data_IF_350997816894
#
_entry.id   IF_350997816894
#
_cell.length_a   1.000
_cell.length_b   1.000
_cell.length_c   1.000
_cell.angle_alpha   90.00
_cell.angle_beta   90.00
_cell.angle_gamma   90.00
#
_symmetry.space_group_name_H-M   'P 1'
#
loop_
_entity.id
_entity.type
_entity.pdbx_description
1 polymer ?
#
# COMPACT_ATOMS: atom_id res chain seq x y z
N UNK A 1 5.05 -10.57 41.74
CA UNK A 1 5.13 -8.88 41.70
C UNK A 1 5.35 -8.57 40.35
N UNK A 2 4.65 -9.05 39.47
CA UNK A 2 4.66 -9.06 37.85
C UNK A 2 4.71 -7.60 37.75
N UNK A 3 5.69 -7.22 36.44
CA UNK A 3 5.72 -5.79 35.83
C UNK A 3 5.20 -5.95 34.54
N UNK A 4 4.69 -4.68 34.18
CA UNK A 4 3.68 -4.75 32.93
C UNK A 4 4.86 -4.93 32.01
N UNK A 5 5.36 -5.91 31.22
CA UNK A 5 6.15 -5.51 30.03
C UNK A 5 5.87 -4.95 28.89
N UNK A 6 6.51 -3.42 28.96
CA UNK A 6 6.02 -2.64 27.94
C UNK A 6 6.65 -2.87 26.50
N UNK A 7 5.43 -3.41 25.78
CA UNK A 7 5.51 -3.60 24.49
C UNK A 7 5.69 -2.26 23.77
N UNK A 8 6.36 -1.48 23.30
CA UNK A 8 6.88 -0.44 23.12
C UNK A 8 7.72 -1.12 21.78
N UNK A 9 7.30 -1.74 21.21
CA UNK A 9 8.24 -1.22 19.94
C UNK A 9 7.68 -1.63 18.48
N UNK A 10 7.40 -0.65 18.25
CA UNK A 10 6.60 0.02 16.87
C UNK A 10 7.32 -0.49 15.79
N UNK A 11 7.56 -1.99 15.70
CA UNK A 11 8.95 -2.08 14.45
C UNK A 11 8.14 -1.76 13.43
N UNK A 12 8.97 -0.49 12.77
CA UNK A 12 8.66 0.08 11.32
C UNK A 12 9.35 -0.79 10.31
N UNK A 13 8.87 -1.77 9.49
CA UNK A 13 9.66 -2.83 8.68
C UNK A 13 9.44 -2.26 7.17
N UNK A 14 10.59 -1.64 6.42
CA UNK A 14 10.75 -1.20 5.51
C UNK A 14 11.08 -2.24 4.68
N UNK A 15 10.25 -2.10 3.20
CA UNK A 15 10.59 -3.36 2.18
C UNK A 15 11.05 -2.45 1.33
N UNK A 16 11.67 -2.61 0.26
CA UNK A 16 12.10 -1.97 -0.85
C UNK A 16 12.28 -3.09 -2.29
N UNK A 17 11.39 -3.28 -3.02
CA UNK A 17 12.06 -4.04 -4.11
C UNK A 17 12.04 -3.55 -5.52
N UNK A 18 12.41 -3.22 -6.95
CA UNK A 18 12.82 -2.99 -7.84
C UNK A 18 11.92 -4.29 -9.04
N UNK A 19 10.42 -3.75 -9.50
CA UNK A 19 10.26 -4.91 -10.77
C UNK A 19 10.00 -4.22 -11.63
N UNK A 20 11.06 -5.02 -12.91
CA UNK A 20 10.73 -4.20 -14.17
C UNK A 20 9.87 -4.95 -14.54
N UNK A 21 8.55 -3.74 -14.87
CA UNK A 21 6.77 -4.43 -14.89
C UNK A 21 6.97 -3.54 -17.01
N UNK A 22 6.48 -4.28 -17.88
CA UNK A 22 6.69 -3.98 -18.99
C UNK A 22 8.58 -3.56 -19.61
N UNK A 23 8.30 -1.89 -19.99
CA UNK A 23 9.84 -1.72 -20.37
C UNK A 23 10.06 -0.36 -19.60
N UNK A 24 9.12 -0.43 -18.20
CA UNK A 24 9.92 0.52 -17.32
C UNK A 24 9.78 -0.25 -15.71
N UNK A 25 11.47 0.01 -15.14
CA UNK A 25 11.46 -0.24 -13.91
C UNK A 25 10.43 0.68 -12.58
N UNK A 26 9.42 -0.18 -12.11
CA UNK A 26 8.86 0.32 -11.15
C UNK A 26 9.18 -0.07 -9.77
N UNK A 27 9.33 0.80 -8.75
CA UNK A 27 10.04 0.85 -7.51
C UNK A 27 9.03 0.75 -6.37
N UNK A 28 9.02 0.06 -5.99
CA UNK A 28 7.91 -0.49 -4.85
C UNK A 28 8.44 -0.17 -3.34
N UNK A 29 8.00 0.67 -2.65
CA UNK A 29 8.37 0.86 -1.39
C UNK A 29 6.72 0.57 -0.08
N UNK A 30 7.26 -0.39 -0.05
CA UNK A 30 6.55 -0.80 1.31
C UNK A 30 7.12 -0.25 3.35
N UNK A 31 5.76 0.11 3.79
CA UNK A 31 6.28 0.53 4.99
C UNK A 31 5.39 -0.07 5.93
N UNK A 32 5.81 -1.08 6.88
CA UNK A 32 4.88 -1.43 7.76
C UNK A 32 4.71 -0.98 9.38
N UNK A 33 3.99 -0.42 9.55
CA UNK A 33 3.61 0.28 11.08
C UNK A 33 2.89 -0.83 11.53
N UNK A 34 2.78 -0.21 13.08
CA UNK A 34 2.01 -1.57 14.46
C UNK A 34 0.48 -1.66 13.69
N UNK A 35 0.23 -1.00 13.16
CA UNK A 35 -1.35 -0.51 12.96
C UNK A 35 -1.71 0.35 11.52
N UNK A 36 -0.32 0.27 11.12
CA UNK A 36 -0.55 0.44 9.39
C UNK A 36 0.71 0.31 8.30
N UNK A 37 -0.07 0.53 6.84
CA UNK A 37 1.20 -0.53 5.84
C UNK A 37 0.62 0.99 5.23
N UNK A 38 2.05 1.36 5.06
CA UNK A 38 2.33 2.42 3.53
C UNK A 38 2.98 1.00 2.31
N UNK A 39 2.18 1.69 1.16
CA UNK A 39 2.44 1.25 -0.05
C UNK A 39 2.70 2.29 -0.84
N UNK A 40 4.04 2.36 -1.41
CA UNK A 40 4.55 3.41 -2.61
C UNK A 40 5.21 2.70 -3.67
N UNK A 41 4.68 3.07 -5.07
CA UNK A 41 4.99 2.36 -6.07
C UNK A 41 4.54 3.68 -7.42
N UNK A 42 5.94 3.61 -7.77
CA UNK A 42 6.18 4.62 -9.10
C UNK A 42 7.45 4.16 -10.15
N UNK A 43 7.60 4.87 -10.60
CA UNK A 43 9.04 4.60 -11.89
C UNK A 43 9.99 5.68 -11.20
N UNK A 44 9.80 6.86 -10.67
CA UNK A 44 10.40 7.73 -10.89
C UNK A 44 10.06 8.42 -9.00
N UNK A 45 11.49 9.13 -8.42
CA UNK A 45 11.10 9.39 -6.33
C UNK A 45 10.41 10.71 -6.30
N UNK A 46 9.12 10.88 -6.95
CA UNK A 46 7.91 11.39 -7.15
C UNK A 46 6.62 11.03 -6.44
N UNK A 47 6.31 11.56 -5.60
CA UNK A 47 4.85 11.58 -5.03
C UNK A 47 3.95 12.08 -5.23
N UNK A 48 2.73 11.57 -6.58
CA UNK A 48 1.60 11.85 -6.60
C UNK A 48 1.06 10.74 -6.51
N UNK A 49 -0.25 11.01 -6.64
CA UNK A 49 -1.28 10.11 -6.40
C UNK A 49 -1.49 9.28 -5.65
N UNK A 50 -1.69 9.56 -4.14
CA UNK A 50 -1.63 9.13 -2.74
C UNK A 50 -2.98 8.86 -2.16
N UNK A 51 -3.12 7.56 -2.14
CA UNK A 51 -4.51 7.70 -1.27
C UNK A 51 -4.40 6.85 0.35
N UNK A 52 -5.35 7.13 0.76
CA UNK A 52 -5.32 6.09 1.91
C UNK A 52 -6.60 5.13 2.39
N UNK A 53 -6.57 4.10 2.39
CA UNK A 53 -8.07 3.47 2.80
C UNK A 53 -7.58 2.92 4.64
N UNK A 54 -8.92 3.06 4.96
CA UNK A 54 -8.99 2.61 6.59
C UNK A 54 -9.61 1.42 6.51
N UNK A 55 -10.01 0.31 7.06
CA UNK A 55 -11.10 -0.16 7.84
C UNK A 55 -12.01 0.27 9.07
N UNK A 56 -12.91 0.76 9.29
CA UNK A 56 -13.38 0.90 10.11
C UNK A 56 -14.41 -0.26 11.13
N UNK A 57 -13.58 -0.17 12.28
CA UNK A 57 -14.69 -1.07 13.35
C UNK A 57 -16.63 -1.17 12.51
N UNK A 58 -16.89 0.31 12.33
CA UNK A 58 -18.03 -0.10 11.89
C UNK A 58 -18.81 -0.24 10.42
N UNK A 59 -17.52 -0.57 9.69
CA UNK A 59 -18.52 -0.42 8.01
C UNK A 59 -17.57 -1.39 7.83
N UNK A 60 -17.85 -2.56 6.89
CA UNK A 60 -17.78 -3.68 6.00
C UNK A 60 -16.83 -2.97 4.53
N UNK A 61 -16.83 -1.63 4.40
CA UNK A 61 -16.39 -1.12 3.47
C UNK A 61 -15.44 -0.17 3.96
N UNK A 62 -14.12 -0.44 3.57
CA UNK A 62 -12.96 0.58 3.88
C UNK A 62 -12.91 1.52 3.21
N UNK A 63 -12.94 2.91 3.84
CA UNK A 63 -12.97 3.96 3.55
C UNK A 63 -11.43 4.40 2.97
N UNK A 64 -11.90 4.78 1.59
CA UNK A 64 -10.81 5.18 0.70
C UNK A 64 -11.21 7.14 0.52
N UNK A 65 -9.71 7.66 0.73
CA UNK A 65 -8.92 8.69 0.47
C UNK A 65 -8.15 9.31 -0.30
N UNK A 66 -8.14 9.63 -1.28
CA UNK A 66 -7.40 10.66 -2.16
C UNK A 66 -6.63 12.12 -1.44
N UNK A 67 -5.19 11.28 -0.78
CA UNK A 67 -4.70 12.62 -0.19
C UNK A 67 -3.73 13.29 -0.93
N UNK A 68 -3.15 13.05 -2.18
CA UNK A 68 -2.61 13.84 -3.12
C UNK A 68 -2.25 13.38 -4.28
N UNK A 69 -2.82 14.21 -5.77
CA UNK A 69 -3.04 14.24 -6.62
C UNK A 69 -4.42 14.17 -7.48
N UNK A 70 -4.37 13.44 -8.59
CA UNK A 70 -5.77 14.20 -9.45
C UNK A 70 -7.25 12.87 -8.44
N UNK A 71 -8.01 13.52 -8.12
CA UNK A 71 -8.92 12.59 -7.67
C UNK A 71 -9.83 12.00 -8.75
N UNK A 72 -9.71 12.39 -9.45
CA UNK A 72 -10.12 11.64 -11.36
C UNK A 72 -9.42 10.21 -11.28
N UNK A 73 -7.93 9.82 -10.49
CA UNK A 73 -7.15 8.53 -10.36
C UNK A 73 -7.77 7.82 -9.32
N UNK A 74 -9.12 6.50 -9.57
CA UNK A 74 -9.49 6.12 -8.69
C UNK A 74 -8.56 4.70 -8.58
N UNK A 75 -7.62 4.78 -9.44
CA UNK A 75 -6.91 3.24 -9.17
C UNK A 75 -6.13 3.20 -7.82
N UNK A 76 -5.65 4.68 -7.42
CA UNK A 76 -4.39 4.43 -5.79
C UNK A 76 -5.83 4.54 -4.96
N UNK A 77 -6.54 4.50 -5.02
CA UNK A 77 -8.37 4.75 -4.09
C UNK A 77 -8.65 3.57 -3.63
N UNK A 78 -8.75 2.51 -5.06
CA UNK A 78 -9.40 1.39 -5.25
C UNK A 78 -8.40 0.82 -4.72
N UNK A 79 -7.05 0.29 -5.27
CA UNK A 79 -5.67 -0.61 -4.75
C UNK A 79 -6.00 -0.26 -2.87
N UNK A 80 -6.00 1.03 -2.71
CA UNK A 80 -5.59 1.01 -1.13
C UNK A 80 -7.16 0.00 -0.61
N UNK A 81 -8.28 0.44 -1.11
CA UNK A 81 -9.45 -0.25 -0.19
C UNK A 81 -9.59 -1.45 -0.82
N UNK A 82 -9.06 -2.37 -1.44
CA UNK A 82 -9.06 -3.42 -1.69
C UNK A 82 -7.83 -3.95 -0.63
N UNK A 83 -6.66 -3.63 -0.63
CA UNK A 83 -5.45 -3.98 0.16
C UNK A 83 -6.30 -4.07 2.05
N UNK A 84 -6.65 -2.49 1.84
CA UNK A 84 -7.34 -2.29 3.66
C UNK A 84 -8.21 -3.89 4.03
N UNK A 85 -8.60 -3.64 2.81
CA UNK A 85 -9.97 -4.76 3.34
C UNK A 85 -9.59 -6.59 3.40
N UNK A 86 -8.37 -6.71 2.97
CA UNK A 86 -7.49 -7.83 2.46
C UNK A 86 -6.60 -7.84 4.05
N UNK A 87 -5.80 -6.79 4.18
CA UNK A 87 -5.02 -7.16 5.38
C UNK A 87 -5.72 -6.25 6.90
N UNK A 88 -7.21 -5.91 6.85
CA UNK A 88 -7.70 -5.01 7.76
C UNK A 88 -7.06 -4.16 8.44
N UNK A 89 -6.81 -2.88 7.86
CA UNK A 89 -5.83 -2.30 8.89
C UNK A 89 -5.81 -1.02 7.77
N UNK A 90 -4.92 -0.07 8.41
CA UNK A 90 -4.89 1.48 7.69
C UNK A 90 -4.16 1.19 6.52
N UNK A 91 -4.24 1.33 5.27
CA UNK A 91 -3.28 0.85 3.88
C UNK A 91 -3.26 2.25 3.10
N UNK A 92 -1.98 3.18 2.84
CA UNK A 92 -1.35 4.54 2.41
C UNK A 92 -0.97 3.62 1.33
N UNK A 93 -1.76 4.20 -0.13
CA UNK A 93 -0.96 3.70 -1.75
C UNK A 93 -0.61 4.62 -2.23
N UNK A 94 0.52 4.90 -2.43
CA UNK A 94 0.94 6.08 -3.40
C UNK A 94 1.79 5.59 -5.47
N UNK A 95 0.66 5.97 -6.00
CA UNK A 95 0.42 5.26 -7.10
C UNK A 95 1.34 6.38 -8.41
N UNK A 96 2.76 6.58 -8.33
CA UNK A 96 3.13 7.52 -9.67
C UNK A 96 3.65 6.58 -10.71
N UNK A 97 3.00 6.27 -11.33
CA UNK A 97 2.96 5.25 -12.70
C UNK A 97 2.21 6.32 -13.92
N UNK A 98 2.89 6.84 -15.07
CA UNK A 98 2.39 7.53 -16.13
C UNK A 98 1.22 6.69 -16.68
N UNK A 99 1.41 5.35 -16.95
CA UNK A 99 0.66 4.24 -17.11
C UNK A 99 -0.52 4.18 -16.49
N UNK A 100 -1.60 4.07 -17.54
CA UNK A 100 -3.48 4.12 -16.50
C UNK A 100 -3.58 2.99 -17.56
N UNK A 101 -3.13 2.12 -17.95
CA UNK A 101 -3.64 1.07 -19.05
C UNK A 101 -4.00 -0.34 -17.91
N UNK A 102 -5.01 -0.50 -17.36
CA UNK A 102 -5.90 -1.36 -16.73
C UNK A 102 -5.09 -2.98 -16.52
N UNK A 103 -4.10 -3.14 -17.49
CA UNK A 103 -3.46 -4.25 -17.65
C UNK A 103 -2.39 -4.44 -16.72
N UNK A 104 -1.84 -3.18 -16.64
CA UNK A 104 -0.60 -2.67 -16.13
C UNK A 104 -1.13 -2.46 -14.58
N UNK A 105 -2.16 -2.04 -14.21
CA UNK A 105 -2.73 -1.61 -12.89
C UNK A 105 -2.96 -2.91 -12.15
N UNK A 106 -3.64 -3.74 -13.38
CA UNK A 106 -4.21 -5.79 -13.04
C UNK A 106 -2.35 -6.37 -12.29
N UNK A 107 -1.48 -6.14 -13.04
CA UNK A 107 -0.46 -6.50 -12.95
C UNK A 107 0.73 -6.02 -11.71
N UNK A 108 0.37 -4.94 -11.58
CA UNK A 108 1.06 -4.32 -10.13
C UNK A 108 0.12 -5.09 -8.82
N UNK A 109 -1.01 -4.99 -8.98
CA UNK A 109 -2.01 -5.86 -7.70
C UNK A 109 -1.12 -6.43 -7.61
N UNK A 110 -1.38 -7.59 -8.71
CA UNK A 110 -1.55 -8.86 -8.85
C UNK A 110 0.14 -9.32 -8.06
N UNK A 111 1.09 -8.03 -8.10
CA UNK A 111 2.73 -8.40 -8.10
C UNK A 111 2.65 -7.78 -6.27
N UNK A 112 1.70 -7.05 -6.06
CA UNK A 112 1.87 -6.31 -4.80
C UNK A 112 1.13 -7.98 -4.10
N UNK A 113 -0.10 -8.58 -4.33
CA UNK A 113 -0.24 -10.06 -3.62
C UNK A 113 0.58 -11.03 -3.95
N UNK A 114 1.27 -11.03 -4.92
CA UNK A 114 2.42 -12.41 -4.79
C UNK A 114 3.40 -12.13 -3.70
N UNK A 115 3.92 -10.43 -3.59
CA UNK A 115 5.03 -10.37 -2.22
C UNK A 115 4.05 -10.43 -0.96
N UNK A 116 2.74 -9.84 -1.05
CA UNK A 116 2.27 -9.83 0.65
C UNK A 116 1.85 -11.43 0.79
N UNK A 117 1.87 -12.42 -0.19
CA UNK A 117 1.72 -13.96 0.34
C UNK A 117 3.11 -14.78 0.29
N UNK A 118 4.56 -13.87 -0.29
CA UNK A 118 5.66 -14.54 0.05
C UNK A 118 6.52 -13.73 1.10
N UNK A 119 5.84 -12.91 1.77
CA UNK A 119 6.37 -12.06 2.40
C UNK A 119 5.30 -11.63 3.20
N UNK A 120 4.23 -12.17 4.22
CA UNK A 120 3.44 -11.75 4.92
C UNK A 120 3.83 -11.16 6.05
N UNK A 121 4.76 -11.31 6.76
CA UNK A 121 5.59 -10.55 7.71
C UNK A 121 5.67 -8.95 7.94
N UNK A 122 6.01 -8.67 6.32
CA UNK A 122 6.50 -7.46 5.84
C UNK A 122 5.38 -6.91 5.73
N UNK A 123 4.12 -7.33 5.85
CA UNK A 123 2.74 -6.13 5.78
C UNK A 123 1.86 -6.41 6.84
#
# INVERSE_FOLDING_TARGET
MERPAAAGGGDVSLHNFSARLWEQLVHFHVMRLTDSLFLWVGATPHLRNLAVAMCTRYDSIPLSTALLGDTSDTMSTGLAQRLARKTSKQVFVSYNLPNTSSSFELLVESRIKEEMQAFPEKF
#
